data_IF_376166992660
#
_entry.id   IF_376166992660
#
_cell.length_a   1.000
_cell.length_b   1.000
_cell.length_c   1.000
_cell.angle_alpha   90.00
_cell.angle_beta   90.00
_cell.angle_gamma   90.00
#
_symmetry.space_group_name_H-M   'P 1'
#
loop_
_entity.id
_entity.type
_entity.pdbx_description
1 polymer ?
#
# COMPACT_ATOMS: atom_id res chain seq x y z
N UNK A 1 -18.53 11.51 -17.22
CA UNK A 1 -18.06 10.60 -16.09
C UNK A 1 -18.51 11.53 -14.67
N UNK A 2 -17.80 12.69 -14.69
CA UNK A 2 -17.72 13.35 -13.12
C UNK A 2 -19.13 14.02 -13.29
N UNK A 3 -20.11 13.98 -14.14
CA UNK A 3 -21.86 14.82 -14.52
C UNK A 3 -22.31 13.43 -13.92
N UNK A 4 -22.08 12.14 -14.51
CA UNK A 4 -22.64 11.11 -14.27
C UNK A 4 -23.23 10.89 -12.75
N UNK A 5 -21.67 10.99 -11.69
CA UNK A 5 -21.32 10.84 -10.13
C UNK A 5 -22.27 11.56 -9.69
N UNK A 6 -22.17 12.88 -10.38
CA UNK A 6 -23.21 14.18 -10.01
C UNK A 6 -24.57 13.61 -9.55
N UNK A 7 -25.00 13.62 -10.61
CA UNK A 7 -26.44 13.07 -10.71
C UNK A 7 -26.88 11.84 -10.24
N UNK A 8 -26.22 10.81 -9.59
CA UNK A 8 -26.37 9.85 -9.12
C UNK A 8 -26.56 10.05 -7.86
N UNK A 9 -25.19 10.35 -7.23
CA UNK A 9 -25.74 11.19 -5.84
C UNK A 9 -26.43 12.00 -5.70
N UNK A 10 -27.27 12.63 -6.42
CA UNK A 10 -28.54 13.53 -6.25
C UNK A 10 -29.49 12.98 -5.99
N UNK A 11 -29.49 12.06 -7.29
CA UNK A 11 -30.55 11.18 -7.23
C UNK A 11 -31.00 10.06 -6.04
N UNK A 12 -29.38 9.27 -5.22
CA UNK A 12 -29.90 8.48 -4.54
C UNK A 12 -29.49 9.24 -2.88
N UNK A 13 -29.35 10.46 -3.03
CA UNK A 13 -28.80 11.09 -1.50
C UNK A 13 -27.42 10.33 -1.34
N UNK A 14 -26.75 9.56 -1.93
CA UNK A 14 -25.56 8.46 -1.53
C UNK A 14 -24.28 9.41 -2.10
N UNK A 15 -23.21 9.36 -1.66
CA UNK A 15 -21.75 9.83 -2.20
C UNK A 15 -20.50 8.15 -2.32
N UNK A 16 -19.93 8.67 -3.24
CA UNK A 16 -19.34 7.50 -3.62
C UNK A 16 -18.01 7.05 -2.26
N UNK A 17 -17.39 5.91 -2.28
CA UNK A 17 -16.29 6.06 -1.81
C UNK A 17 -15.16 5.46 -3.07
N UNK A 18 -14.15 6.17 -3.12
CA UNK A 18 -13.60 5.65 -4.29
C UNK A 18 -12.49 4.81 -3.59
N UNK A 19 -11.95 3.88 -4.15
CA UNK A 19 -10.62 3.02 -3.58
C UNK A 19 -9.96 3.02 -5.23
N UNK A 20 -8.08 3.95 -5.19
CA UNK A 20 -7.49 3.46 -6.02
C UNK A 20 -6.39 2.95 -5.35
N UNK A 21 -6.25 1.41 -6.09
CA UNK A 21 -4.98 0.43 -5.58
C UNK A 21 -3.88 0.67 -6.42
N UNK A 22 -2.99 0.88 -5.95
CA UNK A 22 -1.29 1.22 -6.90
C UNK A 22 -1.57 2.46 -7.59
N UNK A 23 -2.05 3.46 -6.92
CA UNK A 23 -2.31 5.45 -7.59
C UNK A 23 -1.02 5.65 -8.11
N UNK A 24 0.20 5.08 -8.15
CA UNK A 24 1.43 5.44 -8.53
C UNK A 24 2.18 4.76 -9.63
N UNK A 25 1.08 3.95 -10.19
CA UNK A 25 2.01 2.48 -11.23
C UNK A 25 2.30 3.09 -12.53
N UNK A 26 1.19 4.30 -13.00
CA UNK A 26 1.66 5.16 -14.37
C UNK A 26 3.03 5.79 -13.90
N UNK A 27 3.43 6.13 -12.86
CA UNK A 27 4.01 7.47 -12.50
C UNK A 27 5.59 6.65 -12.34
N UNK A 28 5.21 5.48 -11.66
CA UNK A 28 6.71 4.13 -11.66
C UNK A 28 6.99 3.54 -13.45
N UNK A 29 5.78 3.26 -14.03
CA UNK A 29 6.16 2.13 -15.23
C UNK A 29 6.17 3.66 -16.19
N UNK A 30 5.47 4.65 -16.73
CA UNK A 30 5.85 5.61 -17.15
C UNK A 30 7.12 6.85 -17.09
N UNK A 31 8.16 6.18 -16.43
CA UNK A 31 8.93 7.37 -15.40
C UNK A 31 9.69 7.96 -16.64
N UNK A 32 10.01 7.50 -17.88
CA UNK A 32 10.28 8.37 -18.52
C UNK A 32 9.43 9.39 -19.36
N UNK A 33 8.36 9.45 -19.47
CA UNK A 33 7.18 9.91 -19.91
C UNK A 33 6.27 10.87 -19.68
N UNK A 34 7.15 12.00 -19.07
CA UNK A 34 6.76 12.96 -18.80
C UNK A 34 5.04 13.68 -19.00
N UNK A 35 4.54 13.34 -20.04
CA UNK A 35 3.66 13.68 -20.57
C UNK A 35 2.42 13.00 -20.12
N UNK A 36 2.48 11.86 -20.16
CA UNK A 36 1.72 11.01 -19.58
C UNK A 36 1.24 11.00 -17.94
N UNK A 37 2.49 11.30 -17.62
CA UNK A 37 2.86 11.18 -16.04
C UNK A 37 2.01 13.08 -15.67
N UNK A 38 1.93 13.98 -16.39
CA UNK A 38 1.17 14.92 -16.13
C UNK A 38 0.04 14.96 -16.10
N UNK A 39 -0.13 14.51 -17.51
CA UNK A 39 -2.10 14.43 -17.75
C UNK A 39 -2.56 13.05 -16.73
N UNK A 40 -1.95 12.04 -16.36
CA UNK A 40 -2.60 11.30 -15.33
C UNK A 40 -2.43 12.50 -13.47
N UNK A 41 -1.70 13.27 -13.02
CA UNK A 41 -1.53 14.30 -12.27
C UNK A 41 -2.79 14.92 -11.95
N UNK A 42 -3.05 15.75 -13.84
CA UNK A 42 -4.13 16.29 -13.87
C UNK A 42 -5.71 15.85 -13.47
N UNK A 43 -5.21 14.43 -14.33
CA UNK A 43 -6.80 13.68 -14.03
C UNK A 43 -7.33 13.28 -12.30
N UNK A 44 -6.26 13.56 -11.80
CA UNK A 44 -6.20 13.00 -10.20
C UNK A 44 -6.62 14.64 -9.69
N UNK A 45 -6.02 15.40 -9.54
CA UNK A 45 -6.47 16.67 -9.40
C UNK A 45 -7.51 16.71 -9.96
N UNK A 46 -8.13 16.57 -10.81
CA UNK A 46 -9.56 17.49 -11.43
C UNK A 46 -10.46 16.23 -10.49
N UNK A 47 -10.14 14.74 -10.23
CA UNK A 47 -10.83 14.40 -9.66
C UNK A 47 -11.21 14.40 -7.80
N UNK A 48 -10.21 14.88 -7.31
CA UNK A 48 -10.25 15.03 -6.04
C UNK A 48 -9.65 16.69 -5.40
N UNK A 49 -9.52 17.36 -6.02
CA UNK A 49 -9.54 18.60 -5.27
C UNK A 49 -10.61 19.88 -6.38
N UNK A 50 -11.00 20.74 -5.08
CA UNK A 50 -11.71 21.39 -5.28
C UNK A 50 -12.91 21.45 -4.05
N UNK A 51 -13.79 22.55 -4.75
CA UNK A 51 -15.13 21.82 -3.41
C UNK A 51 -16.10 20.83 -4.44
N UNK A 52 -16.13 20.50 -5.58
CA UNK A 52 -16.56 20.34 -6.29
C UNK A 52 -16.67 18.59 -6.23
N UNK A 53 -15.61 17.55 -5.91
CA UNK A 53 -15.77 16.63 -5.57
C UNK A 53 -16.45 15.90 -4.30
N UNK A 54 -16.76 16.99 -2.92
CA UNK A 54 -17.11 16.91 -2.52
C UNK A 54 -18.95 16.54 -1.86
N UNK A 55 -19.37 17.36 -3.46
CA UNK A 55 -20.71 17.08 -3.82
C UNK A 55 -20.78 15.46 -4.36
N UNK A 56 -19.93 14.78 -4.28
CA UNK A 56 -20.44 13.52 -4.76
C UNK A 56 -19.45 12.57 -4.13
N UNK A 57 -17.85 12.88 -3.28
CA UNK A 57 -17.18 11.28 -3.01
C UNK A 57 -17.02 11.85 -1.51
N UNK A 58 -17.33 10.85 -0.94
CA UNK A 58 -17.39 10.54 0.46
C UNK A 58 -16.50 10.59 1.62
N UNK A 59 -15.52 9.69 0.75
CA UNK A 59 -13.78 9.58 1.04
C UNK A 59 -13.03 8.61 -0.01
N UNK A 60 -12.17 9.29 -0.45
CA UNK A 60 -10.90 8.35 -1.28
C UNK A 60 -9.79 8.07 -0.85
N UNK A 61 -9.85 6.48 -0.97
CA UNK A 61 -8.48 5.82 -0.30
C UNK A 61 -7.58 5.12 -1.54
N UNK A 62 -6.67 5.57 -1.50
CA UNK A 62 -5.32 5.26 -2.45
C UNK A 62 -4.48 4.57 -1.96
N UNK A 63 -3.95 3.93 -2.43
CA UNK A 63 -2.47 2.77 -2.08
C UNK A 63 -1.76 2.87 -2.76
N UNK A 64 -0.36 2.97 -2.81
CA UNK A 64 0.86 2.80 -3.39
C UNK A 64 2.21 2.93 -2.89
N UNK A 65 3.23 2.73 -3.59
CA UNK A 65 4.72 2.79 -2.84
C UNK A 65 5.18 3.83 -3.17
N UNK A 66 4.89 4.49 -3.99
CA UNK A 66 5.45 5.83 -3.91
C UNK A 66 4.76 7.10 -2.99
N UNK A 67 5.11 7.95 -2.29
CA UNK A 67 4.37 8.71 -1.12
C UNK A 67 4.27 9.83 -2.27
N UNK A 68 3.04 10.52 -1.89
CA UNK A 68 2.52 11.65 -2.60
C UNK A 68 3.43 12.79 -2.53
N UNK A 69 4.09 13.15 -1.15
CA UNK A 69 4.34 14.41 -1.36
C UNK A 69 6.41 14.03 -2.25
N UNK A 70 6.74 13.10 -2.40
CA UNK A 70 7.98 13.18 -3.04
C UNK A 70 7.93 13.21 -4.48
N UNK A 71 6.70 13.11 -5.27
CA UNK A 71 6.56 13.63 -6.50
C UNK A 71 6.07 14.89 -6.53
N UNK A 72 6.10 15.69 -7.78
CA UNK A 72 5.78 16.92 -8.13
C UNK A 72 4.08 17.77 -7.94
N UNK A 73 3.53 16.27 -7.62
CA UNK A 73 1.94 15.88 -7.33
C UNK A 73 1.52 16.64 -5.84
N UNK A 74 2.59 17.24 -4.89
CA UNK A 74 2.05 17.65 -3.70
C UNK A 74 1.09 19.24 -3.69
N UNK A 75 0.85 19.77 -4.78
CA UNK A 75 0.04 21.22 -5.04
C UNK A 75 -1.23 20.41 -5.97
N UNK A 76 -0.75 19.00 -5.62
CA UNK A 76 -2.40 17.94 -6.62
C UNK A 76 -3.25 17.13 -5.69
N UNK A 77 -2.78 16.57 -4.71
CA UNK A 77 -3.29 15.71 -3.63
C UNK A 77 -2.95 16.05 -2.31
N UNK A 78 -3.23 17.20 -2.29
CA UNK A 78 -2.58 17.93 -0.80
C UNK A 78 -3.27 18.07 0.61
N UNK A 79 -5.11 17.53 -0.11
CA UNK A 79 -6.00 17.48 0.65
C UNK A 79 -6.47 16.23 1.06
N UNK A 80 -4.97 14.86 0.66
CA UNK A 80 -5.47 13.54 1.86
C UNK A 80 -3.93 13.68 2.76
N UNK A 81 -4.52 12.85 3.76
CA UNK A 81 -3.75 12.40 4.88
C UNK A 81 -2.80 10.99 4.31
N UNK A 82 -1.51 11.24 4.28
CA UNK A 82 -0.76 10.34 3.87
C UNK A 82 -0.66 9.72 5.29
N UNK A 83 -0.42 8.19 5.23
CA UNK A 83 -0.09 6.83 5.79
C UNK A 83 1.14 6.57 5.54
N UNK A 84 2.02 6.09 6.15
CA UNK A 84 3.52 5.11 5.44
C UNK A 84 3.75 4.00 6.41
N UNK A 85 4.88 3.15 5.98
CA UNK A 85 4.96 2.31 7.38
C UNK A 85 5.71 2.64 8.33
N UNK A 86 6.04 3.90 8.26
CA UNK A 86 6.79 4.10 9.35
C UNK A 86 6.58 5.54 10.16
N UNK A 87 5.11 5.99 9.60
CA UNK A 87 4.40 6.93 10.14
C UNK A 87 2.27 6.13 9.92
N UNK A 88 2.20 5.13 10.44
CA UNK A 88 0.94 4.33 9.94
C UNK A 88 -0.17 4.80 11.06
N UNK A 89 0.15 5.38 12.02
CA UNK A 89 -1.04 5.67 13.06
C UNK A 89 -2.28 4.62 13.09
N UNK A 90 -3.50 5.17 13.10
CA UNK A 90 -4.40 4.05 13.00
C UNK A 90 -4.68 3.14 12.19
N UNK A 91 -4.10 3.26 11.09
CA UNK A 91 -4.14 1.74 10.28
C UNK A 91 -3.31 0.89 10.69
N UNK A 92 -1.99 1.13 11.51
CA UNK A 92 -0.86 0.38 11.84
C UNK A 92 -1.14 -1.44 12.46
N UNK A 93 -2.57 -1.46 12.95
CA UNK A 93 -3.45 -2.81 13.18
C UNK A 93 -3.80 -3.37 11.89
N UNK A 94 -4.24 -2.56 11.10
CA UNK A 94 -4.58 -3.31 9.71
C UNK A 94 -3.56 -3.64 8.16
N UNK A 95 -2.64 -3.35 8.88
CA UNK A 95 -1.48 -3.48 7.22
C UNK A 95 -1.06 -4.38 7.41
N UNK A 96 -1.30 -5.58 8.16
CA UNK A 96 -0.70 -6.97 7.93
C UNK A 96 -1.58 -7.52 8.95
N UNK A 97 -0.94 -8.95 9.06
CA UNK A 97 -1.30 -9.86 10.53
C UNK A 97 -1.12 -9.28 11.47
N UNK A 98 -2.00 -9.06 12.72
CA UNK A 98 -1.24 -8.53 14.37
C UNK A 98 -0.82 -10.08 14.62
N UNK A 99 -0.06 -9.92 15.52
CA UNK A 99 0.47 -11.49 16.01
C UNK A 99 -0.65 -12.26 16.88
N UNK A 100 -1.49 -11.84 17.38
CA UNK A 100 -2.87 -12.04 18.07
C UNK A 100 -3.82 -12.73 16.80
N UNK A 101 -3.93 -12.51 15.76
CA UNK A 101 -4.30 -13.04 14.44
C UNK A 101 -3.59 -14.38 14.14
N UNK A 102 -1.91 -13.76 14.16
CA UNK A 102 -1.20 -15.30 13.48
C UNK A 102 -1.49 -16.27 14.99
N UNK A 103 -1.79 -15.82 15.94
CA UNK A 103 -1.57 -16.68 17.05
C UNK A 103 -2.92 -17.62 16.64
N UNK A 104 -4.08 -17.53 16.27
CA UNK A 104 -5.34 -17.79 16.12
C UNK A 104 -5.80 -18.84 14.62
N UNK A 105 -4.71 -18.00 13.83
CA UNK A 105 -4.63 -18.83 12.52
C UNK A 105 -3.21 -20.13 12.66
N UNK A 106 -2.28 -19.98 13.68
CA UNK A 106 -0.81 -21.13 14.00
C UNK A 106 -2.17 -22.30 14.52
N UNK A 107 -3.35 -22.08 15.75
CA UNK A 107 -3.98 -22.80 16.26
C UNK A 107 -4.91 -23.80 15.61
N UNK A 108 -5.66 -22.69 14.48
CA UNK A 108 -6.93 -23.41 13.86
C UNK A 108 -5.98 -24.21 12.53
N UNK A 109 -5.07 -23.70 12.16
CA UNK A 109 -4.30 -24.83 10.93
C UNK A 109 -2.98 -25.49 11.65
N UNK A 110 -3.22 -26.18 12.80
CA UNK A 110 -2.15 -26.82 13.36
C UNK A 110 -0.68 -26.44 13.13
N UNK A 111 -0.36 -25.08 12.92
CA UNK A 111 1.18 -24.67 12.84
C UNK A 111 1.68 -24.20 14.05
N UNK A 112 3.20 -24.52 14.14
CA UNK A 112 3.64 -24.04 15.39
C UNK A 112 3.94 -22.32 15.26
N UNK A 113 3.24 -21.79 16.87
CA UNK A 113 3.81 -20.26 16.18
C UNK A 113 4.96 -19.94 16.64
N UNK A 114 5.54 -20.80 17.57
CA UNK A 114 7.38 -19.76 17.65
C UNK A 114 7.95 -20.15 16.99
N UNK A 115 7.62 -20.94 16.02
CA UNK A 115 8.28 -21.19 14.83
C UNK A 115 8.11 -20.23 13.59
N UNK A 116 6.86 -19.87 13.64
CA UNK A 116 6.20 -18.93 12.58
C UNK A 116 6.85 -17.75 13.03
N UNK A 117 6.31 -17.45 14.50
CA UNK A 117 7.32 -16.09 15.09
C UNK A 117 8.59 -15.40 14.52
N UNK A 118 9.60 -16.91 14.68
CA UNK A 118 10.95 -16.81 14.38
C UNK A 118 10.85 -16.28 12.43
N UNK A 119 10.38 -16.96 12.10
CA UNK A 119 10.59 -16.97 10.66
C UNK A 119 10.14 -15.32 9.64
N UNK A 120 9.10 -15.06 10.59
CA UNK A 120 7.89 -13.73 9.80
C UNK A 120 7.59 -12.96 10.95
N UNK A 121 8.24 -13.03 11.80
CA UNK A 121 8.08 -11.81 12.75
C UNK A 121 8.44 -10.47 12.57
N UNK A 122 7.61 -9.38 11.78
CA UNK A 122 8.27 -8.66 10.44
C UNK A 122 8.43 -7.16 11.32
N UNK A 123 7.34 -6.63 11.67
CA UNK A 123 7.09 -4.93 12.27
C UNK A 123 6.48 -4.46 13.38
N UNK A 124 7.45 -3.79 13.93
CA UNK A 124 6.76 -3.38 14.71
C UNK A 124 6.24 -1.65 14.50
N UNK A 125 4.72 -1.34 13.97
CA UNK A 125 4.40 -0.38 14.00
C UNK A 125 3.09 -0.51 15.22
N UNK A 126 3.86 1.46 15.65
CA UNK A 126 3.31 1.84 16.93
C UNK A 126 3.40 0.72 17.88
N UNK A 127 2.38 -0.01 18.29
CA UNK A 127 2.00 -0.93 19.60
C UNK A 127 1.87 -2.49 18.87
N UNK A 128 1.66 -2.25 17.38
CA UNK A 128 1.25 -3.57 17.55
C UNK A 128 2.42 -4.17 16.29
N UNK A 129 2.77 -5.66 16.96
CA UNK A 129 3.70 -6.45 16.07
C UNK A 129 2.55 -7.07 15.14
N UNK A 130 3.50 -6.54 13.70
CA UNK A 130 2.45 -7.04 12.24
C UNK A 130 3.38 -8.10 11.64
N UNK A 131 2.98 -9.13 11.30
CA UNK A 131 3.20 -9.93 10.38
C UNK A 131 3.29 -9.48 8.76
N UNK A 132 4.11 -10.07 7.33
CA UNK A 132 3.58 -10.15 6.23
C UNK A 132 2.51 -11.09 5.93
N UNK A 133 1.29 -10.47 5.35
CA UNK A 133 0.47 -11.17 4.59
C UNK A 133 0.43 -12.64 4.18
N UNK A 134 1.06 -12.38 2.72
CA UNK A 134 1.41 -13.17 1.72
C UNK A 134 2.06 -14.16 2.82
N UNK A 135 3.43 -14.00 3.58
CA UNK A 135 4.17 -15.27 4.22
C UNK A 135 3.71 -16.08 5.18
N UNK A 136 2.43 -15.04 5.70
CA UNK A 136 1.56 -15.61 7.25
C UNK A 136 0.21 -16.70 6.39
N UNK A 137 -0.44 -16.70 4.98
CA UNK A 137 -1.03 -17.35 4.17
C UNK A 137 -0.36 -18.45 3.35
N UNK A 138 0.77 -18.29 2.69
CA UNK A 138 1.70 -19.22 2.37
C UNK A 138 1.77 -20.22 3.29
N UNK A 139 2.11 -19.74 4.57
CA UNK A 139 2.60 -21.04 5.59
C UNK A 139 1.26 -21.50 6.00
N UNK A 140 0.44 -21.14 5.94
CA UNK A 140 -1.12 -21.81 6.65
C UNK A 140 -1.89 -22.71 5.28
N UNK A 141 -1.43 -22.41 4.51
CA UNK A 141 -1.60 -23.25 3.30
C UNK A 141 -0.58 -24.81 2.86
N UNK A 142 0.59 -24.20 2.60
CA UNK A 142 1.98 -24.93 2.31
C UNK A 142 2.30 -25.86 3.58
N UNK A 143 2.48 -25.04 4.79
CA UNK A 143 3.14 -26.04 6.04
C UNK A 143 4.93 -26.23 5.47
N UNK A 144 5.08 -24.96 4.88
CA UNK A 144 6.24 -24.93 4.91
C UNK A 144 7.29 -23.95 4.56
N UNK A 145 8.33 -23.41 5.51
CA UNK A 145 9.02 -22.59 6.33
C UNK A 145 9.80 -22.01 5.27
N UNK A 146 10.06 -20.85 4.70
CA UNK A 146 10.82 -20.51 3.50
C UNK A 146 10.63 -19.44 3.53
N UNK A 147 11.52 -18.44 2.56
CA UNK A 147 10.89 -17.09 2.04
C UNK A 147 9.95 -16.87 1.07
N UNK A 148 9.18 -15.86 1.25
CA UNK A 148 8.42 -16.08 0.69
C UNK A 148 8.05 -14.55 -0.03
N UNK A 149 9.24 -13.20 0.80
CA UNK A 149 9.16 -12.24 0.35
C UNK A 149 9.67 -12.03 -0.97
N UNK A 150 10.37 -12.56 -1.58
CA UNK A 150 11.29 -11.94 -2.08
C UNK A 150 10.28 -12.56 -4.01
N UNK A 151 8.78 -13.49 -3.78
CA UNK A 151 8.19 -14.25 -4.47
C UNK A 151 6.99 -12.97 -4.81
N UNK A 152 7.17 -11.56 -3.99
CA UNK A 152 6.46 -10.19 -4.61
C UNK A 152 6.65 -9.61 -5.41
N UNK A 153 5.88 -8.88 -6.40
CA UNK A 153 6.02 -7.77 -7.47
C UNK A 153 6.23 -6.66 -6.76
N UNK A 154 6.44 -6.54 -5.30
CA UNK A 154 7.23 -5.28 -4.78
C UNK A 154 8.60 -5.35 -4.54
N UNK A 155 9.33 -6.45 -4.25
CA UNK A 155 10.64 -6.82 -4.69
C UNK A 155 11.31 -6.42 -5.84
N UNK A 156 10.69 -6.78 -6.84
CA UNK A 156 10.87 -6.07 -8.47
C UNK A 156 11.15 -4.50 -8.39
N UNK A 157 9.73 -4.32 -7.99
CA UNK A 157 9.57 -2.55 -8.19
C UNK A 157 10.93 -1.78 -7.28
N UNK A 158 11.64 -2.34 -6.15
CA UNK A 158 12.19 -1.86 -5.11
C UNK A 158 13.60 -1.68 -5.53
N UNK A 159 13.99 -3.22 -6.30
CA UNK A 159 15.46 -2.91 -6.51
C UNK A 159 16.20 -1.97 -7.48
N UNK A 160 15.33 -1.69 -8.65
CA UNK A 160 15.63 -0.64 -9.76
C UNK A 160 16.02 0.65 -8.16
N UNK A 161 15.13 0.76 -7.29
CA UNK A 161 15.55 2.16 -6.77
C UNK A 161 16.78 2.02 -5.26
N UNK A 162 16.77 0.81 -5.02
CA UNK A 162 18.08 -0.11 -3.98
C UNK A 162 19.91 0.09 -4.80
N UNK A 163 19.14 0.27 -6.33
CA UNK A 163 20.46 0.22 -7.28
C UNK A 163 21.19 1.63 -7.26
N UNK A 164 20.73 2.63 -6.95
CA UNK A 164 21.50 3.97 -6.82
C UNK A 164 22.26 4.13 -5.57
N UNK A 165 23.71 3.67 -6.15
CA UNK A 165 24.85 4.31 -5.05
C UNK A 165 24.97 3.80 -3.67
N UNK A 166 24.44 2.54 -3.35
CA UNK A 166 24.76 1.61 -1.96
C UNK A 166 25.41 0.44 -2.46
N UNK A 167 26.66 0.31 -2.94
CA UNK A 167 27.12 -1.05 -2.97
C UNK A 167 27.05 -1.89 -1.75
N UNK A 168 27.33 -1.24 -0.42
CA UNK A 168 27.72 -2.10 0.81
C UNK A 168 26.16 -2.55 1.29
N UNK A 169 24.96 -1.98 0.86
CA UNK A 169 23.66 -2.27 1.49
C UNK A 169 23.06 -3.55 0.75
N UNK A 170 23.50 -3.76 -0.65
CA UNK A 170 23.31 -5.26 -1.51
C UNK A 170 23.60 -6.65 -0.61
N UNK A 171 24.57 -6.76 -0.17
CA UNK A 171 24.83 -7.87 0.41
C UNK A 171 23.90 -8.47 1.61
N UNK A 172 24.12 -7.46 2.13
CA UNK A 172 22.73 -7.25 3.16
C UNK A 172 21.25 -7.39 3.19
N UNK A 173 21.01 -7.37 1.92
CA UNK A 173 19.13 -7.51 2.07
C UNK A 173 19.49 -8.83 1.01
N UNK A 174 20.39 -9.35 0.03
CA UNK A 174 20.12 -10.49 0.06
C UNK A 174 20.40 -11.51 1.04
N UNK A 175 21.29 -11.34 1.77
CA UNK A 175 21.39 -12.18 3.25
C UNK A 175 20.02 -12.45 3.89
N UNK A 176 18.90 -11.63 3.80
CA UNK A 176 18.09 -11.89 4.85
C UNK A 176 16.98 -12.59 3.99
#
# INVERSE_FOLDING_TARGET
>A
QRQMCIRDSTATGQKFVVIIDEWDVLIRDASTDLVVQEEYINFLRGMFKGSEPTKYIQLAYLTGILPIKKIKTQSALNNFAEFTMTDARIFSRYIGFTEEEVRMLCEKYHRDFSKTKHWYDGYLLEQYQVYNPKAVVELMIWNKFQSYWSDTGTYEAIVPLINMDFDWLKPAIIEM
#
